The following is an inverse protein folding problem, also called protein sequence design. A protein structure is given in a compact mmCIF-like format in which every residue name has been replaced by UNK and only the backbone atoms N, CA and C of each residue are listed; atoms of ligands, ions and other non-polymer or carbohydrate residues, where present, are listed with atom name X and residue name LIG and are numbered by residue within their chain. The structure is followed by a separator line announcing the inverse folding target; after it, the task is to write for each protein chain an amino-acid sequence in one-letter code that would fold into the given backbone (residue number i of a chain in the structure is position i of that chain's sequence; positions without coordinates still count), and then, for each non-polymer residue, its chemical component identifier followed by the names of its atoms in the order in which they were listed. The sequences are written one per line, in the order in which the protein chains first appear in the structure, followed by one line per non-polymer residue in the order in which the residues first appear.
data_IF_032040152675
#
_entry.id   IF_032040152675
#
_cell.length_a   1.000
_cell.length_b   1.000
_cell.length_c   1.000
_cell.angle_alpha   90.00
_cell.angle_beta   90.00
_cell.angle_gamma   90.00
#
_symmetry.space_group_name_H-M   'P 1'
#
loop_
_entity.id
_entity.type
_entity.pdbx_description
1 polymer ?
#
# COMPACT_ATOMS: atom_id res chain seq x y z
N UNK A 1 14.66 -19.73 -3.28
CA UNK A 1 13.54 -18.83 -5.03
C UNK A 1 12.89 -17.71 -4.61
N UNK A 2 13.44 -16.84 -4.97
CA UNK A 2 12.69 -15.18 -4.84
C UNK A 2 12.39 -14.80 -6.39
N UNK A 3 11.19 -14.21 -5.67
CA UNK A 3 10.93 -12.91 -7.58
C UNK A 3 11.23 -11.12 -6.79
N UNK A 4 11.35 -10.59 -8.30
CA UNK A 4 12.27 -9.41 -7.83
C UNK A 4 10.63 -8.93 -8.25
N UNK A 5 10.88 -7.20 -7.55
CA UNK A 5 9.79 -6.47 -8.03
C UNK A 5 10.65 -5.01 -8.47
N UNK A 6 10.67 -4.72 -9.79
CA UNK A 6 11.45 -3.74 -9.98
C UNK A 6 10.82 -2.49 -10.97
N UNK A 7 11.51 -1.61 -11.17
CA UNK A 7 11.28 -0.14 -12.48
C UNK A 7 13.09 -0.21 -13.46
N UNK A 8 12.35 -0.57 -14.59
CA UNK A 8 13.55 -0.85 -15.27
C UNK A 8 14.55 -2.07 -14.34
N UNK A 9 16.21 -1.63 -14.36
CA UNK A 9 17.03 -2.03 -13.48
C UNK A 9 17.10 -1.81 -11.92
N UNK A 10 16.12 -0.55 -11.55
CA UNK A 10 15.85 -0.45 -10.12
C UNK A 10 15.36 -1.50 -9.52
N UNK A 11 15.88 -2.51 -8.82
CA UNK A 11 15.23 -3.75 -7.51
C UNK A 11 14.64 -2.67 -6.48
N UNK A 12 12.74 -2.59 -6.54
CA UNK A 12 12.50 -2.51 -4.74
C UNK A 12 12.46 -3.16 -4.23
N UNK A 13 12.31 -4.33 -4.18
CA UNK A 13 11.96 -5.33 -3.21
C UNK A 13 12.00 -7.27 -3.71
N UNK A 14 13.06 -7.52 -3.18
CA UNK A 14 13.01 -9.35 -3.54
C UNK A 14 12.39 -10.34 -2.57
N UNK A 15 11.10 -10.13 -2.36
CA UNK A 15 10.64 -11.49 -1.81
C UNK A 15 10.71 -13.42 -1.87
N UNK A 16 10.59 -13.94 -1.07
CA UNK A 16 10.40 -15.28 -1.29
C UNK A 16 9.12 -15.40 -2.17
N UNK A 17 8.67 -16.32 -3.08
CA UNK A 17 7.84 -16.28 -4.18
C UNK A 17 6.53 -16.09 -3.19
N UNK A 18 6.33 -16.96 -2.13
CA UNK A 18 4.61 -17.30 -1.63
C UNK A 18 4.67 -15.35 -1.33
N UNK A 19 4.94 -14.93 -0.92
CA UNK A 19 5.41 -13.49 0.27
C UNK A 19 5.32 -12.38 -1.21
N UNK A 20 5.39 -12.86 -2.52
CA UNK A 20 5.22 -12.14 -3.79
C UNK A 20 4.37 -12.34 -4.14
N UNK A 21 3.90 -13.40 -4.17
CA UNK A 21 1.83 -14.08 -4.68
C UNK A 21 1.20 -13.82 -3.88
N UNK A 22 1.39 -13.42 -2.68
CA UNK A 22 0.46 -12.62 -1.31
C UNK A 22 -0.03 -11.19 -1.85
N UNK A 23 1.01 -10.62 -1.86
CA UNK A 23 1.22 -9.36 -2.45
C UNK A 23 0.36 -9.07 -3.19
N UNK A 24 1.03 -9.69 -4.95
CA UNK A 24 0.13 -9.51 -5.50
C UNK A 24 -1.48 -9.53 -5.58
N UNK A 25 -1.64 -11.01 -5.11
CA UNK A 25 -3.35 -10.73 -5.00
C UNK A 25 -3.41 -9.70 -4.17
N UNK A 26 -3.15 -9.42 -2.86
CA UNK A 26 -3.60 -8.44 -2.07
C UNK A 26 -3.58 -7.25 -2.83
N UNK A 27 -3.13 -6.82 -3.92
CA UNK A 27 -2.94 -5.39 -4.43
C UNK A 27 -4.46 -5.33 -5.38
N UNK A 28 -4.38 -7.22 -6.23
CA UNK A 28 -5.65 -6.64 -7.26
C UNK A 28 -7.06 -7.09 -6.16
N UNK A 29 -6.95 -7.52 -5.06
CA UNK A 29 -8.46 -7.90 -4.12
C UNK A 29 -8.71 -6.47 -3.68
N UNK A 30 -7.64 -5.33 -2.92
CA UNK A 30 -7.83 -4.21 -2.81
C UNK A 30 -7.98 -2.76 -3.67
N UNK A 31 -7.69 -2.58 -4.87
CA UNK A 31 -7.64 -2.52 -6.37
C UNK A 31 -8.91 -1.55 -6.57
N UNK A 32 -10.20 -2.67 -6.09
CA UNK A 32 -11.40 -2.08 -6.34
C UNK A 32 -11.95 -1.23 -5.40
N UNK A 33 -11.39 -0.96 -4.26
CA UNK A 33 -11.68 -0.19 -3.14
C UNK A 33 -11.51 1.14 -3.76
N UNK A 34 -10.42 1.34 -4.50
CA UNK A 34 -10.02 2.85 -4.92
C UNK A 34 -10.33 3.46 -6.40
N UNK A 35 -10.71 1.59 -7.17
CA UNK A 35 -11.06 2.47 -8.54
C UNK A 35 -9.79 2.57 -9.54
N UNK A 36 -8.23 2.25 -8.88
CA UNK A 36 -7.25 2.47 -9.49
C UNK A 36 -6.20 1.40 -9.79
N UNK A 37 -6.24 1.41 -10.83
CA UNK A 37 -4.48 -0.46 -10.96
C UNK A 37 -3.80 -0.19 -10.76
N UNK A 38 -3.35 -1.46 -10.04
CA UNK A 38 -1.93 -1.91 -9.35
C UNK A 38 -1.25 -1.49 -9.72
N UNK A 39 -0.79 -1.18 -11.22
CA UNK A 39 0.61 -0.84 -11.49
C UNK A 39 1.25 -2.07 -11.35
N UNK A 40 1.29 -2.79 -11.10
CA UNK A 40 2.06 -4.46 -10.83
C UNK A 40 2.28 -4.84 -12.57
N UNK A 41 2.97 -5.42 -13.15
CA UNK A 41 3.10 -6.17 -14.76
C UNK A 41 2.61 -7.74 -14.21
N UNK A 42 2.32 -8.40 -15.05
CA UNK A 42 2.57 -10.05 -15.10
C UNK A 42 3.78 -10.19 -14.78
N UNK A 43 4.01 -11.66 -14.23
CA UNK A 43 5.29 -12.38 -14.17
C UNK A 43 5.90 -12.86 -14.79
N UNK A 44 7.19 -12.26 -15.33
CA UNK A 44 8.02 -12.69 -16.36
C UNK A 44 9.44 -13.14 -15.71
N UNK A 45 9.61 -14.32 -16.03
CA UNK A 45 10.97 -14.93 -15.95
C UNK A 45 11.61 -14.12 -14.27
N UNK A 46 10.82 -14.63 -13.13
CA UNK A 46 10.85 -14.37 -11.76
C UNK A 46 10.43 -12.73 -11.49
N UNK A 47 10.53 -11.77 -12.37
CA UNK A 47 10.15 -10.66 -12.13
C UNK A 47 8.82 -10.06 -12.19
N UNK A 48 8.58 -8.93 -11.62
CA UNK A 48 7.58 -8.35 -11.69
C UNK A 48 7.69 -6.87 -12.05
N UNK A 49 7.47 -6.10 -13.64
CA UNK A 49 7.54 -5.15 -13.89
C UNK A 49 6.48 -4.05 -13.18
N UNK A 50 7.20 -3.04 -12.56
CA UNK A 50 6.31 -1.99 -11.89
C UNK A 50 5.89 -0.41 -12.69
N UNK A 51 4.61 -0.09 -13.18
CA UNK A 51 4.68 1.02 -13.63
C UNK A 51 5.04 1.51 -12.78
N UNK A 52 5.96 2.56 -12.62
CA UNK A 52 6.04 3.38 -11.42
C UNK A 52 4.75 4.80 -11.15
N UNK A 53 4.59 5.29 -12.23
CA UNK A 53 2.97 6.26 -11.65
C UNK A 53 2.28 5.59 -11.44
N UNK A 54 1.93 4.58 -11.94
CA UNK A 54 0.32 3.53 -11.48
C UNK A 54 0.65 3.26 -9.94
N UNK A 55 1.46 2.95 -10.15
CA UNK A 55 1.91 1.92 -8.81
C UNK A 55 1.94 3.23 -7.53
N UNK A 56 2.54 4.46 -7.80
CA UNK A 56 2.63 5.68 -6.74
C UNK A 56 1.08 5.84 -6.88
N UNK A 57 0.15 6.03 -7.76
CA UNK A 57 -1.13 6.42 -7.68
C UNK A 57 -2.13 5.70 -7.45
N UNK A 58 -1.95 4.39 -6.90
CA UNK A 58 -2.66 3.60 -6.21
C UNK A 58 -2.34 3.50 -5.10
N UNK A 59 -0.72 3.63 -4.55
CA UNK A 59 -0.73 3.35 -3.66
C UNK A 59 -1.41 4.80 -2.33
N UNK A 60 -1.21 5.89 -3.23
CA UNK A 60 -1.66 7.00 -2.45
C UNK A 60 -3.23 7.08 -2.56
N UNK A 61 -3.79 6.37 -3.60
CA UNK A 61 -5.51 6.40 -3.31
C UNK A 61 -5.79 5.32 -2.38
N UNK A 62 -4.97 4.43 -1.77
CA UNK A 62 -5.00 3.75 -0.93
C UNK A 62 -4.69 4.10 0.58
N UNK A 63 -3.74 5.27 0.40
CA UNK A 63 -3.14 6.05 1.78
C UNK A 63 -4.24 7.06 1.82
N UNK A 64 -5.41 8.12 1.04
CA UNK A 64 -6.39 8.45 0.91
C UNK A 64 -7.43 7.70 1.49
N UNK A 65 -7.71 6.75 1.83
CA UNK A 65 -8.79 5.43 2.02
C UNK A 65 -8.45 4.96 3.56
N UNK A 66 -6.97 4.54 3.69
CA UNK A 66 -6.75 4.67 4.90
C UNK A 66 -7.13 5.27 5.67
N UNK A 67 -6.86 6.76 5.22
CA UNK A 67 -6.59 8.25 6.30
C UNK A 67 -8.36 8.33 6.12
N UNK A 68 -9.43 8.79 5.24
CA UNK A 68 -10.77 8.97 5.39
C UNK A 68 -11.38 7.80 6.11
N UNK A 69 -11.02 7.00 6.32
CA UNK A 69 -12.13 6.05 7.35
C UNK A 69 -11.79 6.02 8.59
N UNK A 70 -12.88 5.33 9.18
CA UNK A 70 -13.43 5.60 10.61
C UNK A 70 -13.29 4.02 10.46
N UNK A 71 -12.98 3.29 9.61
CA UNK A 71 -13.67 1.85 10.22
C UNK A 71 -12.27 0.92 10.47
N UNK A 72 -12.30 0.50 11.94
CA UNK A 72 -10.63 -0.20 12.55
C UNK A 72 -10.67 -1.05 11.41
N UNK A 73 -11.16 -1.92 11.37
CA UNK A 73 -11.17 -3.40 10.58
C UNK A 73 -10.85 -2.53 9.05
N UNK A 74 -11.43 -2.02 8.43
CA UNK A 74 -10.79 -2.09 6.95
C UNK A 74 -9.14 -1.36 6.92
N UNK A 75 -9.06 -0.52 7.92
CA UNK A 75 -7.94 0.13 8.23
C UNK A 75 -6.86 -0.31 8.57
N UNK A 76 -7.27 -1.75 9.36
CA UNK A 76 -6.62 -3.12 9.46
C UNK A 76 -6.08 -4.27 9.09
N UNK A 77 -6.73 -4.26 7.70
CA UNK A 77 -6.55 -5.37 6.45
C UNK A 77 -6.20 -4.22 5.85
N UNK A 78 -5.95 -2.82 5.16
CA UNK A 78 -4.96 -2.66 4.45
C UNK A 78 -3.51 -2.08 5.29
N UNK A 79 -3.21 -1.86 6.50
CA UNK A 79 -1.83 -1.70 6.78
C UNK A 79 -0.56 -2.15 6.69
N UNK A 80 -0.87 -3.54 6.37
CA UNK A 80 0.44 -4.45 5.86
C UNK A 80 0.92 -4.18 4.79
N UNK A 81 -0.17 -4.14 3.59
CA UNK A 81 -0.14 -4.16 2.24
C UNK A 81 0.68 -3.01 2.31
N UNK A 82 -0.07 -1.74 2.63
CA UNK A 82 0.08 -0.65 2.18
C UNK A 82 1.56 0.10 2.68
N UNK A 83 1.44 -0.48 4.18
CA UNK A 83 2.93 0.17 4.58
C UNK A 83 3.98 -0.46 3.77
N UNK A 84 3.93 -2.37 3.70
CA UNK A 84 4.83 -2.63 2.31
C UNK A 84 5.32 -1.87 0.90
N UNK A 85 3.75 -1.40 0.56
CA UNK A 85 4.10 -0.96 -0.97
C UNK A 85 4.77 0.80 -0.91
N UNK A 86 4.22 1.35 0.54
CA UNK A 86 4.92 2.48 0.61
C UNK A 86 6.39 2.13 0.77
N UNK A 87 7.11 1.17 1.37
CA UNK A 87 8.50 0.74 1.39
C UNK A 87 9.13 0.83 0.03
N UNK A 88 8.16 0.29 -1.40
CA UNK A 88 8.46 0.42 -2.42
C UNK A 88 8.69 1.73 -3.56
N UNK A 89 7.56 2.67 -3.31
CA UNK A 89 7.12 3.97 -3.61
C UNK A 89 8.81 4.48 -2.81
N UNK A 90 9.06 4.61 -2.11
CA UNK A 90 9.95 5.09 -1.37
C UNK A 90 11.79 5.10 -1.56
N UNK A 91 11.79 3.64 -1.96
CA UNK A 91 12.69 2.88 -3.09
C UNK A 91 12.87 3.26 -4.07
N UNK A 92 11.69 3.58 -4.48
CA UNK A 92 11.70 4.24 -5.77
C UNK A 92 12.61 5.70 -6.35
N UNK A 93 12.27 6.40 -4.78
CA UNK A 93 12.27 8.17 -4.80
C UNK A 93 11.60 8.83 -5.26
N UNK A 94 10.02 8.40 -4.75
CA UNK A 94 8.55 8.83 -5.14
C UNK A 94 8.65 9.04 -3.39
N UNK A 95 7.07 10.45 -3.92
CA UNK A 95 6.67 10.36 -2.73
C UNK A 95 4.99 10.06 -2.56
N UNK A 96 3.88 10.18 -1.48
CA UNK A 96 2.95 9.90 -1.40
C UNK A 96 2.30 10.98 -1.09
N UNK A 97 1.53 12.21 -1.68
CA UNK A 97 0.85 13.04 -1.28
C UNK A 97 -0.25 12.96 -0.45
N UNK A 98 -0.83 12.19 -0.45
CA UNK A 98 -2.45 11.49 1.20
C UNK A 98 -1.46 11.54 1.75
N UNK A 99 -0.57 11.56 2.53
CA UNK A 99 0.31 11.38 3.79
C UNK A 99 0.66 12.45 4.29
N UNK A 100 0.63 13.51 3.59
CA UNK A 100 0.50 14.92 4.02
C UNK A 100 -0.52 15.93 4.19
N UNK A 101 -1.60 15.10 3.39
CA UNK A 101 -3.19 15.66 3.45
C UNK A 101 -4.01 15.35 4.52
N UNK A 102 -4.69 16.60 4.77
CA UNK A 102 -5.64 16.64 5.87
C UNK A 102 -6.93 15.53 5.32
N UNK A 103 -6.78 14.47 5.82
CA UNK A 103 -7.98 13.61 5.60
C UNK A 103 -9.43 13.90 6.10
N UNK A 104 -10.33 13.76 4.86
CA UNK A 104 -11.80 13.71 5.26
C UNK A 104 -12.26 12.74 5.22
N UNK A 105 -13.81 12.51 5.99
CA UNK A 105 -14.31 11.46 6.52
C UNK A 105 -14.79 10.83 5.06
N UNK A 106 -14.35 9.23 4.93
CA UNK A 106 -15.11 9.14 3.43
C UNK A 106 -16.46 8.41 4.34
N UNK A 107 -17.79 8.31 4.01
CA UNK A 107 -19.14 8.16 4.52
C UNK A 107 -19.34 6.26 3.75
N UNK A 108 -18.64 5.80 3.20
CA UNK A 108 -18.51 4.57 2.67
C UNK A 108 -18.05 3.42 3.62
N UNK A 109 -16.72 4.57 4.95
CA UNK A 109 -16.32 3.42 6.00
C UNK A 109 -16.88 4.21 6.89
N UNK A 110 -17.76 4.22 7.46
CA UNK A 110 -18.29 4.79 8.64
C UNK A 110 -18.01 3.76 9.79
N UNK A 111 -17.51 3.81 11.13
CA UNK A 111 -17.98 3.00 12.10
C UNK A 111 -18.40 3.55 13.11
N UNK A 112 -19.50 3.38 13.46
CA UNK A 112 -20.33 4.11 15.14
C UNK A 112 -20.40 3.42 15.85
N UNK A 113 -19.75 3.88 17.04
CA UNK A 113 -19.87 3.40 18.58
C UNK A 113 -20.56 4.21 19.41
N UNK A 114 -20.76 3.69 20.71
CA UNK A 114 -21.57 4.51 21.35
C UNK A 114 -21.57 5.56 21.88
N UNK A 115 -19.84 6.23 21.67
CA UNK A 115 -19.11 7.71 21.69
C UNK A 115 -19.58 8.17 19.87
N UNK A 116 -20.05 7.65 18.83
CA UNK A 116 -20.18 8.38 17.84
C UNK A 116 -19.34 7.88 17.25
N UNK A 117 -18.85 8.58 15.75
CA UNK A 117 -17.76 8.47 14.80
C UNK A 117 -16.74 7.81 15.55
N UNK A 118 -15.93 6.72 14.82
CA UNK A 118 -14.30 6.40 15.35
C UNK A 118 -13.55 7.57 14.59
N UNK A 119 -12.66 7.61 15.22
CA UNK A 119 -11.63 8.40 14.52
C UNK A 119 -11.24 7.96 13.34
N UNK A 120 -10.46 9.03 12.52
CA UNK A 120 -9.91 8.46 11.12
C UNK A 120 -8.52 7.70 11.54
N UNK A 121 -8.06 7.34 9.91
CA UNK A 121 -6.22 6.73 9.97
C UNK A 121 -5.84 7.85 10.10
N UNK A 122 -4.64 7.55 11.01
CA UNK A 122 -3.19 7.89 11.58
C UNK A 122 -1.65 7.85 10.37
N UNK A 123 -2.02 9.20 9.64
CA UNK A 123 -0.54 8.81 8.90
C UNK A 123 0.99 8.39 9.85
N UNK A 124 1.30 8.17 11.21
CA UNK A 124 2.22 8.21 11.75
C UNK A 124 2.31 6.44 11.92
N UNK A 125 0.78 6.24 12.27
CA UNK A 125 0.64 4.79 12.28
C UNK A 125 1.76 4.25 10.92
N UNK A 126 1.03 4.62 9.70
CA UNK A 126 1.55 4.16 8.77
C UNK A 126 3.02 4.39 8.48
N UNK A 127 3.83 5.51 8.69
CA UNK A 127 4.93 6.03 8.81
C UNK A 127 6.05 4.74 9.78
N UNK A 128 5.41 4.64 10.50
CA UNK A 128 5.82 3.33 11.64
C UNK A 128 5.85 2.22 11.30
N UNK A 129 4.59 1.54 10.75
CA UNK A 129 4.66 0.17 9.92
C UNK A 129 5.80 -0.03 8.65
N UNK A 130 5.84 1.30 8.01
CA UNK A 130 6.31 1.24 6.99
C UNK A 130 7.89 1.35 7.28
N UNK A 131 8.62 1.97 8.50
CA UNK A 131 10.13 1.93 8.87
C UNK A 131 10.43 0.44 9.45
N UNK A 132 9.08 -0.17 10.05
CA UNK A 132 9.53 -1.57 10.26
C UNK A 132 9.30 -2.44 8.98
N UNK A 133 8.65 -2.27 8.12
CA UNK A 133 8.93 -3.15 7.10
C UNK A 133 10.40 -2.90 5.88
N UNK A 134 10.38 -1.95 5.81
CA UNK A 134 11.56 -1.64 5.17
C UNK A 134 12.91 -2.21 5.85
N UNK A 135 12.87 -2.42 6.92
CA UNK A 135 13.85 -2.99 7.42
C UNK A 135 14.14 -4.43 7.91
N UNK A 136 12.77 -5.14 7.76
CA UNK A 136 12.45 -6.71 7.34
C UNK A 136 12.56 -6.85 5.63
N UNK A 137 12.16 -6.02 4.54
CA UNK A 137 12.13 -6.11 3.28
C UNK A 137 13.92 -6.34 2.47
N UNK A 138 14.16 -7.81 2.11
CA UNK A 138 15.06 -7.84 1.29
C UNK A 138 14.94 -7.02 0.07
N UNK A 139 16.43 -6.58 -0.71
CA UNK A 139 16.52 -5.77 -2.22
C UNK A 139 17.49 -7.18 -2.55
#
# INVERSE_FOLDING_TARGET
MSQYFQVNDLVLWNPSNRVAELFVRTSEAVAPLVDVPTGIGPMRADDYEIDLDVFVAFVDALVAQYLSSSHAILRSLLEGFVATALVMVDRAGRTVPSLQATATLDPRDVSVGPGGIAPLGDPERLYELARRHAAAMAR
#
